data_IF_250752611608
#
_entry.id   IF_250752611608
#
_cell.length_a   1.000
_cell.length_b   1.000
_cell.length_c   1.000
_cell.angle_alpha   90.00
_cell.angle_beta   90.00
_cell.angle_gamma   90.00
#
_symmetry.space_group_name_H-M   'P 1'
#
loop_
_entity.id
_entity.type
_entity.pdbx_description
1 polymer ?
#
# COMPACT_ATOMS: atom_id res chain seq x y z
N UNK A 1 -14.59 -17.01 24.38
CA UNK A 1 -14.49 -16.38 23.31
C UNK A 1 -13.06 -17.30 22.78
N UNK A 2 -12.88 -18.12 21.55
CA UNK A 2 -12.02 -18.82 20.88
C UNK A 2 -10.63 -17.56 20.40
N UNK A 3 -9.45 -17.46 21.01
CA UNK A 3 -8.34 -16.33 20.75
C UNK A 3 -7.87 -16.59 19.56
N UNK A 4 -8.15 -17.95 19.07
CA UNK A 4 -8.11 -18.20 17.70
C UNK A 4 -8.73 -17.67 16.62
N UNK A 5 -10.02 -17.60 16.56
CA UNK A 5 -11.10 -17.84 16.12
C UNK A 5 -10.82 -15.56 15.75
N UNK A 6 -10.22 -15.11 17.37
CA UNK A 6 -10.77 -13.80 17.28
C UNK A 6 -9.16 -13.52 15.99
N UNK A 7 -8.20 -13.74 16.50
CA UNK A 7 -6.92 -13.76 15.25
C UNK A 7 -7.38 -14.11 14.37
N UNK A 8 -7.88 -14.96 13.73
CA UNK A 8 -8.29 -15.49 12.19
C UNK A 8 -9.60 -13.82 11.74
N UNK A 9 -10.08 -13.48 12.81
CA UNK A 9 -11.06 -12.59 12.22
C UNK A 9 -10.22 -11.25 12.24
N UNK A 10 -9.34 -11.32 12.89
CA UNK A 10 -8.26 -9.96 12.83
C UNK A 10 -7.89 -10.08 11.30
N UNK A 11 -6.84 -11.08 10.96
CA UNK A 11 -6.55 -11.43 9.69
C UNK A 11 -7.85 -11.42 8.48
N UNK A 12 -8.48 -11.22 8.66
CA UNK A 12 -9.93 -11.40 7.85
C UNK A 12 -9.80 -10.02 7.42
N UNK A 13 -10.29 -9.27 8.36
CA UNK A 13 -10.49 -7.53 8.70
C UNK A 13 -9.19 -7.16 7.91
N UNK A 14 -8.20 -7.54 7.97
CA UNK A 14 -6.55 -6.51 7.45
C UNK A 14 -7.17 -7.01 6.00
N UNK A 15 -7.45 -8.75 5.31
CA UNK A 15 -7.68 -8.82 3.69
C UNK A 15 -9.12 -8.30 3.27
N UNK A 16 -9.92 -7.65 4.19
CA UNK A 16 -10.94 -6.81 3.80
C UNK A 16 -10.26 -5.60 3.29
N UNK A 17 -9.27 -4.81 3.98
CA UNK A 17 -8.97 -3.63 4.21
C UNK A 17 -7.80 -3.49 3.03
N UNK A 18 -7.45 -4.55 2.75
CA UNK A 18 -6.24 -4.91 1.14
C UNK A 18 -7.05 -5.01 0.09
N UNK A 19 -7.98 -4.86 0.06
CA UNK A 19 -9.09 -5.40 -0.89
C UNK A 19 -9.54 -4.36 -1.26
N UNK A 20 -9.98 -2.77 -0.06
CA UNK A 20 -10.38 -1.83 -0.17
C UNK A 20 -9.70 -0.89 -1.06
N UNK A 21 -8.44 -1.10 -0.20
CA UNK A 21 -6.64 -0.22 -0.93
C UNK A 21 -6.71 -0.43 -2.20
N UNK A 22 -6.69 -2.04 -2.44
CA UNK A 22 -6.70 -2.11 -4.16
C UNK A 22 -7.82 -1.51 -4.99
N UNK A 23 -9.31 -1.08 -4.34
CA UNK A 23 -10.12 -0.69 -4.96
C UNK A 23 -9.74 0.93 -5.53
N UNK A 24 -9.73 1.29 -4.16
CA UNK A 24 -9.24 2.90 -4.55
C UNK A 24 -7.92 3.30 -5.21
N UNK A 25 -6.49 2.41 -5.18
CA UNK A 25 -5.58 2.44 -6.14
C UNK A 25 -5.80 1.91 -7.50
N UNK A 26 -7.21 1.42 -7.70
CA UNK A 26 -7.53 1.39 -9.23
C UNK A 26 -8.39 2.53 -9.68
N UNK A 27 -9.02 3.40 -8.66
CA UNK A 27 -9.72 4.50 -8.69
C UNK A 27 -8.64 5.72 -9.14
N UNK A 28 -7.89 5.37 -8.38
CA UNK A 28 -6.46 6.71 -8.73
C UNK A 28 -6.94 7.55 -7.69
N UNK A 29 -7.44 7.52 -6.46
CA UNK A 29 -7.98 7.92 -5.02
C UNK A 29 -6.87 7.67 -4.00
N UNK A 30 -5.47 8.57 -4.48
CA UNK A 30 -4.48 8.86 -3.23
C UNK A 30 -4.42 9.27 -1.63
N UNK A 31 -5.27 10.08 -1.51
CA UNK A 31 -5.62 10.24 -0.59
C UNK A 31 -6.72 9.11 0.58
N UNK A 32 -7.22 8.58 -0.21
CA UNK A 32 -8.27 7.64 0.19
C UNK A 32 -6.76 6.40 0.39
N UNK A 33 -6.24 6.06 -0.35
CA UNK A 33 -5.41 4.66 -0.12
C UNK A 33 -4.24 5.14 1.08
N UNK A 34 -3.47 6.34 1.16
CA UNK A 34 -2.85 6.83 2.04
C UNK A 34 -3.58 6.82 3.68
N UNK A 35 -4.71 6.89 4.05
CA UNK A 35 -5.73 6.81 4.70
C UNK A 35 -5.71 5.61 5.36
N UNK A 36 -5.80 4.67 4.56
CA UNK A 36 -6.09 2.90 4.36
C UNK A 36 -4.87 2.28 4.92
N UNK A 37 -3.72 2.82 4.14
CA UNK A 37 -2.33 2.29 4.54
C UNK A 37 -1.99 2.76 6.51
N UNK A 38 -2.50 4.05 6.21
CA UNK A 38 -2.50 4.15 8.10
C UNK A 38 -3.00 2.87 9.11
N UNK A 39 -4.18 2.84 8.42
CA UNK A 39 -5.36 1.65 9.37
C UNK A 39 -4.87 0.31 9.15
N UNK A 40 -3.98 -0.21 7.86
CA UNK A 40 -3.58 -0.97 7.74
C UNK A 40 -2.27 -1.86 8.20
N UNK A 41 -1.53 -0.73 8.71
CA UNK A 41 -0.56 -0.67 9.46
C UNK A 41 -0.45 -0.85 10.90
N UNK A 42 -1.70 0.11 11.28
CA UNK A 42 -2.04 0.00 12.96
C UNK A 42 -2.73 -1.12 12.93
N UNK A 43 -3.87 -2.19 12.47
CA UNK A 43 -3.63 -3.33 12.33
C UNK A 43 -3.34 -4.46 12.13
N UNK A 44 -1.83 -4.63 11.21
CA UNK A 44 -0.63 -5.53 11.20
C UNK A 44 -0.23 -5.20 12.49
N UNK A 45 0.23 -4.47 13.02
CA UNK A 45 1.06 -4.16 14.13
C UNK A 45 0.55 -4.62 15.49
N UNK A 46 -0.74 -4.29 15.31
CA UNK A 46 -1.92 -4.90 16.64
C UNK A 46 -1.68 -6.78 16.89
N UNK A 47 -2.03 -6.98 15.44
CA UNK A 47 -2.16 -8.67 15.63
C UNK A 47 -0.90 -9.53 15.97
N UNK A 48 0.28 -9.19 14.80
CA UNK A 48 1.72 -9.57 15.20
C UNK A 48 2.01 -9.66 16.77
N UNK A 49 1.97 -9.11 17.80
CA UNK A 49 1.70 -9.50 19.42
C UNK A 49 1.33 -10.40 19.57
N UNK A 50 -0.23 -10.47 19.49
CA UNK A 50 -1.12 -11.57 19.59
C UNK A 50 -0.71 -13.06 19.00
N UNK A 51 -0.50 -12.88 17.35
CA UNK A 51 -0.12 -14.22 16.63
C UNK A 51 0.82 -14.68 17.54
N UNK A 52 2.19 -14.20 18.05
CA UNK A 52 3.32 -15.03 18.58
C UNK A 52 2.98 -15.50 19.52
N UNK A 53 1.98 -14.87 20.69
CA UNK A 53 1.26 -15.85 21.82
C UNK A 53 0.69 -16.78 21.73
N UNK A 54 0.09 -17.28 20.62
CA UNK A 54 -1.40 -17.74 20.80
C UNK A 54 -0.60 -19.54 19.92
N UNK A 55 -1.17 -20.71 20.17
CA UNK A 55 -0.86 -21.84 19.40
C UNK A 55 -1.95 -22.27 18.71
N UNK A 56 -1.91 -22.20 17.37
CA UNK A 56 -2.96 -22.42 16.37
C UNK A 56 -2.70 -24.39 16.26
N UNK A 57 -3.94 -24.68 15.69
CA UNK A 57 -4.05 -25.57 15.37
C UNK A 57 -3.49 -25.65 14.20
N UNK A 58 -3.29 -27.39 12.98
CA UNK A 58 -3.13 -27.24 11.61
C UNK A 58 -4.07 -27.04 10.87
N UNK A 59 -5.45 -26.88 11.02
CA UNK A 59 -6.43 -26.15 10.24
C UNK A 59 -6.19 -25.23 10.58
N UNK A 60 -6.30 -23.91 11.72
CA UNK A 60 -6.27 -22.99 12.12
C UNK A 60 -4.99 -22.06 11.35
N UNK A 61 -3.88 -23.02 11.07
CA UNK A 61 -2.63 -22.24 10.41
C UNK A 61 -2.52 -22.43 8.73
N UNK A 62 -3.65 -23.36 8.34
CA UNK A 62 -4.08 -23.65 7.17
C UNK A 62 -4.86 -22.49 6.46
N UNK A 63 -5.41 -21.85 7.92
CA UNK A 63 -6.32 -20.73 7.66
C UNK A 63 -5.98 -19.56 7.24
N UNK A 64 -4.99 -19.48 8.46
CA UNK A 64 -4.00 -18.11 8.46
C UNK A 64 -3.43 -17.87 7.38
N UNK A 65 -2.91 -18.89 6.33
CA UNK A 65 -1.92 -18.93 5.22
C UNK A 65 -2.71 -18.53 4.16
N UNK A 66 -4.23 -19.03 4.18
CA UNK A 66 -4.49 -18.89 3.10
C UNK A 66 -5.27 -17.06 3.18
N UNK A 67 -5.58 -16.53 3.73
CA UNK A 67 -5.49 -15.18 4.15
C UNK A 67 -4.56 -14.10 4.12
N UNK A 68 -3.15 -14.38 4.83
CA UNK A 68 -2.38 -13.93 4.25
C UNK A 68 -1.88 -13.92 2.93
N UNK A 69 -2.09 -15.09 2.27
CA UNK A 69 -1.28 -15.15 0.59
C UNK A 69 -2.87 -14.10 0.08
N UNK A 70 -3.91 -13.72 -0.03
CA UNK A 70 -4.39 -12.78 -0.23
C UNK A 70 -4.45 -11.43 0.14
N UNK A 71 -3.84 -11.10 0.91
CA UNK A 71 -3.25 -9.93 1.61
C UNK A 71 -1.84 -9.24 1.13
N UNK A 72 -1.17 -10.43 0.78
CA UNK A 72 0.08 -10.50 -0.16
C UNK A 72 -0.44 -10.27 -1.48
N UNK A 73 -1.36 -11.31 -2.33
CA UNK A 73 -1.65 -10.84 -3.58
C UNK A 73 -1.99 -10.09 -3.85
N UNK A 74 -2.95 -8.67 -3.16
CA UNK A 74 -3.21 -7.61 -3.00
C UNK A 74 -2.82 -6.56 -3.04
N UNK A 75 -1.46 -6.24 -1.78
CA UNK A 75 -0.25 -6.14 -1.85
C UNK A 75 0.36 -5.76 -3.03
N UNK A 76 0.79 -6.76 -3.93
CA UNK A 76 1.19 -7.01 -5.48
C UNK A 76 0.83 -6.20 -5.78
N UNK A 77 -0.98 -6.01 -6.17
CA UNK A 77 -1.06 -5.52 -6.92
C UNK A 77 -1.56 -4.31 -7.27
N UNK A 78 -1.54 -3.89 -5.64
CA UNK A 78 -1.61 -2.60 -5.29
C UNK A 78 -0.44 -1.99 -5.60
N UNK A 79 0.94 -2.41 -5.77
CA UNK A 79 2.22 -1.74 -5.86
C UNK A 79 2.37 -1.67 -7.65
N UNK A 80 2.07 -2.84 -8.48
CA UNK A 80 1.87 -2.64 -9.60
C UNK A 80 1.33 -1.42 -10.15
N UNK A 81 0.08 -0.96 -9.39
CA UNK A 81 -0.80 0.02 -10.12
C UNK A 81 -0.29 1.59 -9.49
N UNK A 82 0.43 1.38 -8.30
CA UNK A 82 0.77 2.93 -7.84
C UNK A 82 2.61 3.06 -8.22
N UNK A 83 3.50 2.66 -8.10
CA UNK A 83 4.55 1.69 -8.91
C UNK A 83 5.01 2.77 -10.18
N UNK A 84 4.52 2.29 -10.91
CA UNK A 84 4.55 2.93 -12.23
C UNK A 84 3.94 4.55 -12.51
N UNK A 85 3.16 4.66 -12.01
CA UNK A 85 2.56 6.38 -11.73
C UNK A 85 3.09 7.28 -10.85
N UNK A 86 4.11 6.77 -10.30
CA UNK A 86 4.70 7.69 -9.22
C UNK A 86 6.25 8.01 -10.49
N UNK A 87 6.33 6.88 -10.68
CA UNK A 87 7.54 7.19 -11.99
C UNK A 87 7.50 7.83 -12.99
N UNK A 88 6.30 7.53 -13.51
CA UNK A 88 5.62 8.63 -14.46
C UNK A 88 5.41 10.24 -14.07
N UNK A 89 4.90 10.73 -12.56
CA UNK A 89 4.58 12.20 -11.82
C UNK A 89 6.74 12.55 -11.80
N UNK A 90 7.26 11.70 -11.34
CA UNK A 90 8.44 12.28 -11.16
C UNK A 90 9.32 12.49 -12.39
N UNK A 91 8.76 11.80 -13.53
CA UNK A 91 9.70 11.92 -14.83
C UNK A 91 9.21 13.68 -15.17
N UNK A 92 7.80 14.07 -14.90
CA UNK A 92 7.25 14.89 -15.34
C UNK A 92 7.63 16.40 -14.93
N UNK A 93 7.72 16.20 -13.43
CA UNK A 93 8.03 17.11 -12.61
C UNK A 93 9.78 17.28 -13.22
N UNK A 94 10.73 16.47 -13.12
CA UNK A 94 11.52 16.97 -13.67
C UNK A 94 12.40 17.41 -14.85
N UNK A 95 11.23 16.96 -16.08
CA UNK A 95 11.30 17.16 -17.37
C UNK A 95 10.45 19.19 -17.08
N UNK A 96 9.91 19.74 -16.27
CA UNK A 96 9.48 20.59 -16.21
C UNK A 96 10.36 21.60 -15.50
N UNK A 97 11.37 21.21 -14.23
CA UNK A 97 12.00 21.96 -13.90
C UNK A 97 13.46 22.04 -14.84
N UNK A 98 13.76 20.61 -15.59
CA UNK A 98 15.10 21.24 -16.44
C UNK A 98 14.52 22.01 -17.87
N UNK A 99 13.32 21.88 -18.33
CA UNK A 99 12.52 23.11 -19.02
C UNK A 99 12.83 24.79 -18.76
N UNK A 100 12.69 24.78 -17.05
CA UNK A 100 12.93 26.14 -16.47
C UNK A 100 14.12 26.73 -16.42
N UNK A 101 15.28 25.91 -16.12
CA UNK A 101 16.70 26.33 -16.29
C UNK A 101 16.82 26.16 -17.18
N UNK A 102 16.47 25.75 -18.52
CA UNK A 102 16.95 25.96 -20.49
C UNK A 102 16.44 27.78 -20.88
N UNK A 103 15.55 27.86 -20.03
CA UNK A 103 14.72 28.98 -20.24
C UNK A 103 15.56 30.55 -19.39
N UNK A 104 15.68 29.98 -18.45
CA UNK A 104 16.25 31.09 -17.55
C UNK A 104 17.83 30.82 -17.72
N UNK A 105 18.55 30.25 -18.64
CA UNK A 105 20.27 30.49 -19.46
C UNK A 105 19.62 31.04 -20.18
N UNK A 106 19.29 30.61 -21.30
CA UNK A 106 18.59 31.35 -22.84
C UNK A 106 18.29 32.63 -22.72
N UNK A 107 17.10 32.68 -21.62
CA UNK A 107 16.59 33.93 -21.41
C UNK A 107 17.48 35.05 -20.98
N UNK A 108 18.50 34.72 -20.14
CA UNK A 108 19.53 35.80 -19.57
C UNK A 108 20.50 36.17 -20.69
N UNK A 109 20.69 35.20 -21.58
CA UNK A 109 21.65 35.57 -23.44
C UNK A 109 21.05 36.54 -24.37
N UNK A 110 19.80 36.75 -24.17
CA UNK A 110 19.48 37.82 -25.06
C UNK A 110 19.67 39.59 -24.71
N UNK A 111 20.17 39.78 -23.95
CA UNK A 111 20.29 41.11 -23.05
C UNK A 111 21.87 41.57 -22.76
N UNK A 112 22.46 41.78 -24.13
CA UNK A 112 23.45 42.41 -23.98
C UNK A 112 23.53 43.14 -25.42
#
# INVERSE_FOLDING_TARGET
MNDAATLLDCYESIAGLTERMLGVARDGDWDALIDLEAQYRAQVDAIKQLDAALPLSEDERARKHAIIRRILADDAAIRDLVVPRLAHLDAMINSTRRQRALHEVYGLNLGT
#
